data_IF_468830225090
#
_entry.id   IF_468830225090
#
_cell.length_a   1.000
_cell.length_b   1.000
_cell.length_c   1.000
_cell.angle_alpha   90.00
_cell.angle_beta   90.00
_cell.angle_gamma   90.00
#
_symmetry.space_group_name_H-M   'P 1'
#
loop_
_entity.id
_entity.type
_entity.pdbx_description
1 polymer ?
#
# COMPACT_ATOMS: atom_id res chain seq x y z
N UNK A 1 19.99 18.40 10.41
CA UNK A 1 19.28 17.66 9.62
C UNK A 1 18.64 16.55 9.30
N UNK A 2 17.51 15.93 9.85
CA UNK A 2 17.60 14.62 9.95
C UNK A 2 17.44 13.70 8.37
N UNK A 3 18.86 13.13 8.60
CA UNK A 3 18.52 12.09 7.21
C UNK A 3 17.85 10.78 7.78
N UNK A 4 16.78 10.73 7.89
CA UNK A 4 15.35 9.25 8.18
C UNK A 4 15.62 8.58 6.67
N UNK A 5 16.55 8.01 6.33
CA UNK A 5 16.93 6.98 5.87
C UNK A 5 15.95 6.19 5.61
N UNK A 6 15.26 5.97 4.44
CA UNK A 6 13.75 5.84 4.24
C UNK A 6 13.92 4.17 3.93
N UNK A 7 14.70 3.39 4.71
CA UNK A 7 14.73 1.99 5.20
C UNK A 7 13.28 1.09 4.45
N UNK A 8 13.05 1.09 2.69
CA UNK A 8 12.40 0.79 2.45
C UNK A 8 12.70 -0.46 2.08
N UNK A 9 12.51 -1.90 2.74
CA UNK A 9 12.94 -3.15 2.00
C UNK A 9 12.45 -3.73 0.66
N UNK A 10 13.17 -3.73 -0.03
CA UNK A 10 13.07 -3.47 -1.50
C UNK A 10 11.23 -4.77 -2.02
N UNK A 11 10.80 -3.63 -1.97
CA UNK A 11 9.14 -4.37 -2.65
C UNK A 11 8.31 -3.81 -1.46
N UNK A 12 8.36 -3.07 -0.65
CA UNK A 12 6.76 -2.60 0.15
C UNK A 12 6.64 -1.02 -0.64
N UNK A 13 5.64 -1.30 -0.89
CA UNK A 13 4.73 0.32 -1.18
C UNK A 13 4.14 0.71 -0.34
N UNK A 14 4.59 1.91 -0.17
CA UNK A 14 3.77 2.99 0.37
C UNK A 14 2.59 4.04 -0.29
N UNK A 15 1.20 3.94 0.06
CA UNK A 15 0.59 5.08 0.05
C UNK A 15 0.11 6.01 1.06
N UNK A 16 0.11 7.09 -0.15
CA UNK A 16 -1.21 8.14 0.40
C UNK A 16 -2.42 8.50 0.11
N UNK A 17 -3.42 8.31 1.33
CA UNK A 17 -4.68 8.07 0.81
C UNK A 17 -5.47 9.11 1.46
N UNK A 18 -6.32 9.74 0.30
CA UNK A 18 -7.20 10.82 0.55
C UNK A 18 -8.76 10.19 0.54
N UNK A 19 -9.53 10.49 1.70
CA UNK A 19 -10.31 10.10 1.98
C UNK A 19 -12.00 11.24 1.25
N UNK A 20 -12.74 11.35 1.00
CA UNK A 20 -14.08 12.07 0.31
C UNK A 20 -13.91 12.58 1.89
N UNK A 21 -14.11 11.84 2.84
CA UNK A 21 -14.28 12.80 4.15
C UNK A 21 -13.17 13.79 4.69
N UNK A 22 -12.10 14.39 3.58
CA UNK A 22 -10.92 15.16 3.93
C UNK A 22 -9.67 14.87 4.47
N UNK A 23 -10.06 13.82 5.43
CA UNK A 23 -8.74 12.92 5.99
C UNK A 23 -7.69 12.14 5.68
N UNK A 24 -6.98 12.76 5.61
CA UNK A 24 -5.49 12.05 4.95
C UNK A 24 -4.52 10.92 5.79
N UNK A 25 -4.54 9.73 5.42
CA UNK A 25 -3.73 8.45 5.81
C UNK A 25 -2.50 8.29 5.28
N UNK A 26 -1.39 8.60 6.30
CA UNK A 26 0.05 8.45 5.39
C UNK A 26 0.54 7.95 6.43
N UNK A 27 1.67 6.89 6.24
CA UNK A 27 2.36 5.95 5.09
C UNK A 27 1.14 4.85 5.44
N UNK A 28 0.60 4.72 4.47
CA UNK A 28 -0.39 3.62 4.36
C UNK A 28 0.35 2.30 3.98
N UNK A 29 0.24 1.09 4.25
CA UNK A 29 0.65 -0.03 3.58
C UNK A 29 -0.19 -1.03 2.86
N UNK A 30 0.25 -1.66 1.95
CA UNK A 30 -0.59 -2.68 0.83
C UNK A 30 -1.82 -3.14 2.07
N UNK A 31 -1.36 -3.56 3.24
CA UNK A 31 -2.00 -4.32 4.12
C UNK A 31 -3.12 -3.85 4.97
N UNK A 32 -2.56 -2.32 5.14
CA UNK A 32 -3.23 -1.70 5.84
C UNK A 32 -4.76 -0.88 4.88
N UNK A 33 -4.43 -1.01 3.52
CA UNK A 33 -5.04 -0.79 1.98
C UNK A 33 -6.41 -1.70 1.73
N UNK A 34 -6.02 -2.81 2.30
CA UNK A 34 -7.40 -4.05 2.32
C UNK A 34 -7.96 -3.70 3.37
N UNK A 35 -7.65 -2.97 4.24
CA UNK A 35 -8.76 -2.67 5.86
C UNK A 35 -9.93 -1.23 5.18
N UNK A 36 -9.58 -0.94 3.90
CA UNK A 36 -10.11 0.38 3.95
C UNK A 36 -11.22 0.33 2.30
N UNK A 37 -12.41 0.56 3.00
CA UNK A 37 -13.57 0.42 1.43
C UNK A 37 -13.41 0.98 0.45
N UNK A 38 -13.03 1.08 -0.76
CA UNK A 38 -12.95 1.58 -1.78
C UNK A 38 -13.76 2.82 -2.05
N UNK A 39 -15.24 2.74 -1.80
CA UNK A 39 -15.86 3.52 -2.55
C UNK A 39 -15.31 5.18 -1.12
N UNK A 40 -15.29 5.01 0.34
CA UNK A 40 -14.51 6.03 0.87
C UNK A 40 -13.47 6.84 0.75
N UNK A 41 -12.68 6.14 -0.84
CA UNK A 41 -11.34 6.81 -0.84
C UNK A 41 -11.62 7.79 -2.25
N UNK A 42 -10.73 8.56 -1.94
CA UNK A 42 -11.08 10.01 -3.18
C UNK A 42 -9.41 9.41 -4.41
N UNK A 43 -8.74 9.83 -3.56
CA UNK A 43 -7.29 10.04 -3.82
C UNK A 43 -6.32 8.70 -3.17
N UNK A 44 -5.68 8.33 -3.94
CA UNK A 44 -4.40 7.45 -3.58
C UNK A 44 -3.27 7.64 -4.55
N UNK A 45 -2.21 8.09 -3.33
CA UNK A 45 -0.48 8.39 -4.09
C UNK A 45 0.17 7.21 -3.85
N UNK A 46 1.09 6.54 -4.87
CA UNK A 46 1.66 6.02 -4.37
C UNK A 46 3.00 6.60 -4.37
N UNK A 47 3.86 6.18 -3.09
CA UNK A 47 5.10 7.60 -3.06
C UNK A 47 6.01 6.99 -3.60
N UNK A 48 6.55 5.53 -4.08
CA UNK A 48 7.46 5.02 -4.81
C UNK A 48 7.55 5.03 -6.19
N UNK A 49 6.06 5.11 -6.44
CA UNK A 49 5.88 5.80 -8.29
C UNK A 49 5.89 6.68 -8.64
N UNK A 50 5.67 7.95 -7.45
CA UNK A 50 5.35 9.33 -7.80
C UNK A 50 4.40 9.53 -8.76
N UNK A 51 2.91 8.80 -8.70
CA UNK A 51 1.97 8.93 -9.41
C UNK A 51 0.30 8.13 -8.54
N UNK A 52 -0.76 9.09 -9.27
CA UNK A 52 -1.56 8.38 -8.19
C UNK A 52 -1.93 6.96 -9.15
N UNK A 53 -2.51 6.41 -8.22
CA UNK A 53 -3.55 5.01 -8.37
C UNK A 53 -4.81 5.10 -9.29
N UNK A 54 -5.37 4.34 -10.63
CA UNK A 54 -6.44 4.50 -11.11
C UNK A 54 -7.13 4.15 -10.02
N UNK A 55 -8.60 3.78 -10.30
CA UNK A 55 -9.94 3.42 -9.58
C UNK A 55 -9.67 2.22 -9.76
N UNK A 56 -9.62 1.29 -10.41
CA UNK A 56 -9.35 -0.32 -10.77
C UNK A 56 -7.98 -0.48 -9.87
N UNK A 57 -7.04 -0.04 -9.88
CA UNK A 57 -6.00 -0.32 -8.91
C UNK A 57 -6.43 0.27 -7.63
N UNK A 58 -7.11 0.97 -7.25
CA UNK A 58 -7.87 0.91 -5.76
C UNK A 58 -8.37 -0.19 -5.67
N UNK A 59 -9.22 -0.44 -6.72
CA UNK A 59 -10.28 -1.41 -5.99
C UNK A 59 -9.44 -2.86 -6.11
N UNK A 60 -8.10 -3.18 -6.52
CA UNK A 60 -7.61 -4.44 -6.56
C UNK A 60 -6.56 -4.38 -4.94
N UNK A 61 -6.23 -2.88 -4.83
CA UNK A 61 -5.56 -2.87 -3.43
C UNK A 61 -6.57 -2.88 -2.04
N UNK A 62 -8.13 -2.57 -2.45
CA UNK A 62 -8.76 -2.51 -1.37
C UNK A 62 -9.49 -4.00 -1.41
N UNK A 63 -9.90 -4.41 -2.43
CA UNK A 63 -10.42 -6.16 -2.65
C UNK A 63 -9.43 -7.07 -2.05
N UNK A 64 -8.12 -6.84 -1.54
CA UNK A 64 -6.91 -7.90 -0.89
C UNK A 64 -7.25 -9.06 -2.48
N UNK A 65 -7.19 -8.87 -3.57
CA UNK A 65 -6.81 -10.04 -4.68
C UNK A 65 -5.83 -9.76 -5.55
N UNK A 66 -4.81 -10.14 -5.42
CA UNK A 66 -4.85 -11.67 -4.81
C UNK A 66 -3.12 -11.79 -5.34
N UNK A 67 -2.58 -12.75 -3.88
CA UNK A 67 -0.97 -13.00 -3.56
C UNK A 67 -0.43 -12.67 -4.71
N UNK A 68 0.75 -12.21 -4.51
CA UNK A 68 1.76 -12.54 -5.79
C UNK A 68 2.28 -14.03 -5.65
N UNK A 69 1.58 -14.56 -6.65
CA UNK A 69 2.30 -16.17 -7.25
C UNK A 69 3.89 -15.50 -7.36
N UNK A 70 4.86 -15.37 -6.62
CA UNK A 70 6.12 -15.02 -6.24
C UNK A 70 6.99 -14.63 -5.12
N UNK A 71 5.80 -14.79 -3.99
CA UNK A 71 6.74 -15.77 -2.60
C UNK A 71 7.17 -16.91 -2.76
N UNK A 72 8.39 -16.94 -3.54
CA UNK A 72 9.15 -17.86 -2.95
C UNK A 72 9.29 -18.52 -1.50
N UNK A 73 8.59 -19.10 -0.45
CA UNK A 73 8.59 -19.96 0.35
C UNK A 73 9.71 -19.60 0.73
N UNK A 74 10.07 -19.14 2.56
CA UNK A 74 10.83 -19.58 3.32
C UNK A 74 9.79 -20.30 4.22
N UNK A 75 10.21 -21.39 3.48
CA UNK A 75 9.95 -22.65 4.71
C UNK A 75 11.72 -22.69 5.33
N UNK A 76 11.80 -22.19 6.62
CA UNK A 76 12.72 -22.18 7.66
C UNK A 76 12.51 -21.88 8.88
N UNK A 77 12.43 -23.66 9.02
CA UNK A 77 12.66 -24.41 10.72
C UNK A 77 13.33 -23.92 11.68
N UNK A 78 11.98 -23.76 12.78
CA UNK A 78 12.38 -23.80 14.23
C UNK A 78 12.27 -24.88 14.86
N UNK A 79 13.36 -25.22 15.23
CA UNK A 79 13.71 -26.35 16.31
C UNK A 79 14.30 -26.29 17.14
#
# INVERSE_FOLDING_TARGET
MAHELNYTPAGILHYNVQFKTGALANPVTDRAMCAIRPADIDVVWIVERKRQATPEEIRKLCNGAAKPSSRKEWEGDWR
#
